data_IF_509746392006
#
_entry.id   IF_509746392006
#
_cell.length_a   1.000
_cell.length_b   1.000
_cell.length_c   1.000
_cell.angle_alpha   90.00
_cell.angle_beta   90.00
_cell.angle_gamma   90.00
#
_symmetry.space_group_name_H-M   'P 1'
#
loop_
_entity.id
_entity.type
_entity.pdbx_description
1 polymer ?
#
# COMPACT_ATOMS: atom_id res chain seq x y z
N UNK A 1 -8.27 -6.92 -1.20
CA UNK A 1 -8.15 -5.31 -0.86
C UNK A 1 -8.71 -4.71 -0.14
N UNK A 2 -8.85 -3.34 0.99
CA UNK A 2 -9.20 -3.18 2.01
C UNK A 2 -8.79 -1.18 1.56
N UNK A 3 -9.72 -0.56 2.12
CA UNK A 3 -9.63 1.05 2.19
C UNK A 3 -9.58 0.88 4.11
N UNK A 4 -8.50 2.22 4.28
CA UNK A 4 -8.60 3.12 5.50
C UNK A 4 -8.76 4.55 5.17
N UNK A 5 -9.56 5.20 5.76
CA UNK A 5 -8.68 6.77 5.01
C UNK A 5 -8.30 7.14 6.30
N UNK A 6 -8.52 7.34 7.45
CA UNK A 6 -7.33 7.60 8.56
C UNK A 6 -6.44 6.26 8.76
N UNK A 7 -5.37 6.29 7.96
CA UNK A 7 -4.30 4.86 7.76
C UNK A 7 -4.21 4.19 9.62
N UNK A 8 -4.17 2.77 9.84
CA UNK A 8 -3.59 2.38 10.73
C UNK A 8 -2.12 2.58 10.96
N UNK A 9 -1.80 2.14 12.14
CA UNK A 9 -0.67 2.30 12.68
C UNK A 9 0.76 1.98 11.79
N UNK A 10 0.54 0.51 11.99
CA UNK A 10 1.60 -0.79 10.45
C UNK A 10 1.54 0.21 8.97
N UNK A 11 0.98 1.40 8.48
CA UNK A 11 1.08 1.73 7.54
C UNK A 11 2.27 2.69 8.13
N UNK A 12 2.95 2.51 8.77
CA UNK A 12 4.50 3.27 8.84
C UNK A 12 5.04 2.71 10.08
N UNK A 13 4.76 1.30 10.29
CA UNK A 13 5.81 0.43 10.62
C UNK A 13 7.17 0.05 9.53
N UNK A 14 7.95 -0.91 10.44
CA UNK A 14 9.25 -0.91 9.44
C UNK A 14 8.98 -1.86 8.26
N UNK A 15 9.10 -1.79 6.87
CA UNK A 15 9.05 -2.67 5.82
C UNK A 15 9.78 -3.53 6.30
N UNK A 16 8.75 -4.55 5.33
CA UNK A 16 9.32 -5.86 4.92
C UNK A 16 10.75 -5.59 3.97
N UNK A 17 11.40 -6.77 3.84
CA UNK A 17 13.22 -6.33 3.45
C UNK A 17 12.83 -7.41 2.32
N UNK A 18 13.38 -6.96 0.74
CA UNK A 18 13.49 -7.80 0.20
C UNK A 18 14.83 -8.71 -0.11
N UNK A 19 14.73 -10.02 0.34
CA UNK A 19 15.95 -10.85 0.54
C UNK A 19 16.95 -10.98 -0.86
N UNK A 20 16.50 -10.65 -1.68
CA UNK A 20 17.70 -10.56 -3.12
C UNK A 20 18.05 -9.37 -3.14
N UNK A 21 17.80 -8.27 -2.80
CA UNK A 21 18.17 -6.25 -2.95
C UNK A 21 18.78 -6.02 -1.37
N UNK A 22 18.43 -6.52 -0.65
CA UNK A 22 18.00 -5.75 0.74
C UNK A 22 17.75 -4.45 0.87
N UNK A 23 16.94 -4.37 0.19
CA UNK A 23 16.01 -3.08 -0.09
C UNK A 23 14.72 -2.97 0.50
N UNK A 24 14.44 -2.22 1.42
CA UNK A 24 12.89 -2.17 2.36
C UNK A 24 11.67 -1.97 1.12
N UNK A 25 10.94 -2.94 0.93
CA UNK A 25 9.31 -2.86 0.28
C UNK A 25 9.03 -1.17 0.47
N UNK A 26 9.25 -0.52 0.35
CA UNK A 26 9.07 0.90 0.79
C UNK A 26 9.41 2.09 -0.19
N UNK A 27 8.30 2.25 -1.17
CA UNK A 27 8.54 2.67 -3.23
C UNK A 27 7.58 3.40 -2.90
N UNK A 28 8.06 4.65 -3.70
CA UNK A 28 7.35 6.25 -3.65
C UNK A 28 7.42 7.76 -2.80
N UNK A 29 6.75 8.37 -2.67
CA UNK A 29 6.95 9.32 -2.05
C UNK A 29 6.19 9.88 -0.76
N UNK A 30 7.31 10.05 0.44
CA UNK A 30 6.90 10.21 2.12
C UNK A 30 7.54 10.99 2.47
N UNK A 31 7.35 11.42 3.65
CA UNK A 31 8.10 12.28 4.20
C UNK A 31 7.86 13.73 3.92
N UNK A 32 7.00 14.24 2.91
CA UNK A 32 6.13 15.35 2.85
C UNK A 32 5.53 16.24 3.96
N UNK A 33 4.99 15.10 4.75
CA UNK A 33 3.90 15.88 5.84
C UNK A 33 4.40 14.56 7.38
N UNK A 34 3.50 14.93 8.30
CA UNK A 34 3.69 14.07 9.48
C UNK A 34 3.05 12.42 9.04
N UNK A 35 3.19 11.79 9.96
CA UNK A 35 2.43 10.69 10.58
C UNK A 35 0.62 11.18 10.52
N UNK A 36 0.03 10.92 9.57
CA UNK A 36 -1.40 10.70 9.33
C UNK A 36 -2.21 9.56 10.60
N UNK A 37 -1.87 8.36 11.06
CA UNK A 37 -2.31 7.61 11.81
C UNK A 37 -3.44 7.58 12.63
N UNK A 38 -4.36 7.30 13.26
CA UNK A 38 -4.68 7.36 14.59
C UNK A 38 -3.79 7.40 16.02
N UNK A 39 -3.96 7.94 16.48
CA UNK A 39 -3.20 7.83 17.78
C UNK A 39 -3.20 6.76 19.21
N UNK A 40 -4.29 5.97 18.99
CA UNK A 40 -4.59 4.52 19.54
C UNK A 40 -4.53 3.46 18.14
N UNK A 41 -4.04 2.01 18.91
CA UNK A 41 -4.50 1.25 18.31
C UNK A 41 -4.68 -0.27 18.96
N UNK A 42 -5.82 -0.81 18.58
CA UNK A 42 -6.56 -1.95 19.37
C UNK A 42 -6.21 -3.07 18.74
N UNK A 43 -4.95 -3.17 17.88
CA UNK A 43 -3.92 -4.32 16.96
C UNK A 43 -4.87 -4.93 16.15
N UNK A 44 -5.81 -4.25 15.30
CA UNK A 44 -6.61 -4.89 14.13
C UNK A 44 -6.34 -5.24 13.26
N UNK A 45 -4.48 -4.95 13.28
CA UNK A 45 -3.78 -5.14 11.90
C UNK A 45 -3.40 -6.54 12.22
N UNK A 46 -2.50 -6.81 13.16
CA UNK A 46 -2.11 -8.30 13.76
C UNK A 46 -3.36 -8.83 13.82
N UNK A 47 -4.26 -8.75 14.54
CA UNK A 47 -5.77 -9.55 15.00
C UNK A 47 -7.04 -9.88 14.03
N UNK A 48 -6.75 -8.95 12.71
CA UNK A 48 -7.46 -9.47 11.79
C UNK A 48 -6.97 -9.79 10.27
N UNK A 49 -6.21 -8.02 10.17
CA UNK A 49 -5.87 -8.35 8.25
C UNK A 49 -4.62 -9.28 8.19
N UNK A 50 -3.52 -9.55 9.59
CA UNK A 50 -2.59 -10.24 9.36
C UNK A 50 -3.03 -12.04 9.40
N UNK A 51 -3.88 -12.29 10.11
CA UNK A 51 -4.25 -13.39 10.69
C UNK A 51 -5.60 -13.94 9.52
N UNK A 52 -6.50 -13.17 8.66
CA UNK A 52 -7.20 -13.70 7.66
C UNK A 52 -6.54 -14.09 6.62
N UNK A 53 -6.37 -15.23 6.27
CA UNK A 53 -5.85 -16.30 5.55
C UNK A 53 -7.22 -16.46 3.99
N UNK A 54 -6.41 -16.78 2.92
CA UNK A 54 -7.51 -17.00 2.17
C UNK A 54 -7.86 -19.01 2.12
N UNK A 55 -9.36 -18.91 2.00
CA UNK A 55 -9.63 -19.83 2.65
C UNK A 55 -8.92 -21.25 1.24
N UNK A 56 -9.35 -22.40 1.97
CA UNK A 56 -8.62 -23.61 1.63
C UNK A 56 -8.02 -24.32 0.03
N UNK A 57 -8.74 -23.20 -0.86
CA UNK A 57 -9.20 -23.46 -2.14
C UNK A 57 -7.84 -23.02 -3.13
N UNK A 58 -7.20 -22.06 -2.45
CA UNK A 58 -6.19 -21.38 -3.58
C UNK A 58 -4.51 -21.83 -3.06
N UNK A 59 -4.32 -21.66 -2.18
CA UNK A 59 -3.11 -21.77 -1.96
C UNK A 59 -2.32 -21.86 -0.29
N UNK A 60 -1.65 -22.84 0.01
CA UNK A 60 -1.16 -22.93 1.99
C UNK A 60 -0.61 -21.56 2.07
N UNK A 61 -1.44 -20.74 2.94
CA UNK A 61 -0.33 -19.75 3.49
C UNK A 61 -0.05 -18.66 2.69
N UNK A 62 -1.40 -18.31 1.84
CA UNK A 62 -1.61 -16.53 1.26
C UNK A 62 -2.77 -15.80 2.18
N UNK A 63 -2.13 -14.63 2.52
CA UNK A 63 -3.35 -13.25 3.07
C UNK A 63 -4.75 -13.22 2.21
N UNK A 64 -5.76 -13.17 2.78
CA UNK A 64 -7.06 -12.93 1.95
C UNK A 64 -6.79 -11.40 2.10
N UNK A 65 -5.81 -10.46 2.74
CA UNK A 65 -6.01 -8.99 2.91
C UNK A 65 -4.88 -8.82 1.95
N UNK A 66 -4.38 -8.45 0.45
CA UNK A 66 -3.24 -8.59 0.15
C UNK A 66 -2.51 -7.22 -0.22
N UNK A 67 -3.38 -5.81 0.19
CA UNK A 67 -3.30 -4.64 0.09
C UNK A 67 -4.70 -3.54 0.76
N UNK A 68 -3.73 -2.92 1.95
CA UNK A 68 -4.78 -1.93 2.54
C UNK A 68 -3.99 -1.00 1.40
N UNK A 69 -5.11 0.19 1.43
CA UNK A 69 -5.25 1.08 0.41
C UNK A 69 -5.61 2.36 1.81
N UNK A 70 -4.94 3.46 1.45
CA UNK A 70 -5.04 4.53 3.22
C UNK A 70 -4.81 5.52 2.08
N UNK A 71 -5.44 6.63 2.50
CA UNK A 71 -6.13 7.99 2.70
C UNK A 71 -5.30 9.17 3.60
N UNK A 72 -6.24 10.32 3.89
CA UNK A 72 -5.89 11.42 4.95
C UNK A 72 -4.57 11.85 4.78
N UNK A 73 -3.48 11.50 4.46
CA UNK A 73 -2.36 12.14 4.68
C UNK A 73 -2.42 12.15 2.59
N UNK A 74 -1.91 13.52 2.12
CA UNK A 74 -2.26 14.30 1.13
C UNK A 74 -1.32 14.44 0.47
N UNK A 75 -0.25 14.02 0.60
CA UNK A 75 1.31 14.09 -0.68
C UNK A 75 1.80 13.07 -0.22
N UNK A 76 1.50 11.91 0.67
CA UNK A 76 2.10 10.75 0.77
C UNK A 76 1.45 9.75 -0.10
N UNK A 77 2.40 8.98 -1.03
CA UNK A 77 1.82 8.23 -2.21
C UNK A 77 2.28 7.53 -1.90
N UNK A 78 3.05 6.74 -1.17
CA UNK A 78 4.44 5.83 -1.12
C UNK A 78 3.23 3.97 -0.89
N UNK A 79 3.75 2.70 -1.08
CA UNK A 79 3.84 1.94 -0.98
C UNK A 79 4.93 1.02 0.18
N UNK A 80 4.15 0.54 0.84
CA UNK A 80 4.96 0.42 1.75
C UNK A 80 4.46 -1.31 1.78
N UNK A 81 5.27 -2.46 2.27
CA UNK A 81 5.13 -4.31 2.37
C UNK A 81 5.22 -3.86 4.22
N UNK A 82 4.22 -4.56 4.61
CA UNK A 82 4.54 -5.07 6.08
C UNK A 82 3.72 -6.53 6.47
N UNK A 83 4.26 -7.14 6.70
CA UNK A 83 4.05 -8.61 6.99
C UNK A 83 3.46 -9.19 5.51
N UNK A 84 3.78 -8.92 4.81
CA UNK A 84 3.53 -9.88 3.96
C UNK A 84 1.91 -8.92 2.98
N UNK A 85 1.64 -7.70 3.76
CA UNK A 85 0.44 -6.59 3.07
C UNK A 85 0.82 -5.63 2.69
N UNK A 86 0.39 -5.03 2.05
CA UNK A 86 1.00 -3.90 0.81
C UNK A 86 0.24 -2.31 1.61
N UNK A 87 0.62 -1.64 2.38
CA UNK A 87 -0.12 0.00 2.83
C UNK A 87 0.40 0.75 1.65
N UNK A 88 -0.55 1.29 1.36
CA UNK A 88 -0.70 2.00 -0.68
C UNK A 88 -1.29 3.57 0.33
N UNK A 89 -0.60 4.28 0.11
CA UNK A 89 -1.00 6.17 0.08
C UNK A 89 -1.50 6.15 -1.49
N UNK A 90 -2.42 6.98 -1.30
CA UNK A 90 -3.34 8.13 -2.44
C UNK A 90 -2.59 9.51 -2.54
N UNK A 91 -2.18 9.88 -2.05
CA UNK A 91 -1.57 11.23 -1.50
C UNK A 91 -1.53 11.77 -3.19
N UNK A 92 -1.74 12.84 -3.54
CA UNK A 92 -1.59 14.14 -4.26
C UNK A 92 -2.75 14.04 -5.01
N UNK A 93 -3.71 13.63 -4.75
CA UNK A 93 -5.38 14.18 -5.47
C UNK A 93 -6.03 15.90 -5.66
N UNK A 94 -5.54 16.34 -4.46
CA UNK A 94 -6.66 17.27 -3.86
C UNK A 94 -6.44 18.48 -4.59
N UNK A 95 -7.26 19.23 -4.81
CA UNK A 95 -7.04 20.69 -5.15
C UNK A 95 -7.16 21.56 -4.08
N UNK A 96 -7.86 21.18 -2.94
CA UNK A 96 -7.12 22.19 -1.64
C UNK A 96 -6.32 22.02 -0.91
N UNK A 97 -5.74 23.29 -0.42
CA UNK A 97 -4.36 23.68 0.20
C UNK A 97 -3.62 22.70 0.94
N UNK A 98 -4.26 21.64 1.48
CA UNK A 98 -3.36 20.68 1.99
C UNK A 98 -2.14 19.77 1.37
N UNK A 99 -0.95 20.50 1.14
CA UNK A 99 -0.17 19.85 0.35
C UNK A 99 0.83 20.40 0.22
N UNK A 100 2.06 20.58 -0.69
CA UNK A 100 3.08 21.08 -0.96
C UNK A 100 2.93 22.54 -2.22
N UNK A 101 3.52 23.19 -2.45
CA UNK A 101 2.94 24.03 -3.60
C UNK A 101 4.25 23.37 -4.58
N UNK A 102 4.27 23.37 -5.77
CA UNK A 102 4.70 22.63 -7.06
C UNK A 102 4.76 20.87 -6.71
N UNK A 103 3.74 20.47 -5.88
CA UNK A 103 3.37 19.20 -6.19
C UNK A 103 2.85 18.65 -6.91
N UNK A 104 3.09 17.94 -8.33
CA UNK A 104 2.62 17.55 -9.04
C UNK A 104 1.27 16.31 -8.66
N UNK A 105 0.26 16.91 -9.08
CA UNK A 105 -0.63 16.02 -8.39
C UNK A 105 -1.26 14.90 -9.08
N UNK A 106 -1.38 13.78 -8.27
CA UNK A 106 -1.88 12.68 -8.97
C UNK A 106 -3.11 12.08 -7.84
N UNK A 107 -3.27 10.59 -9.14
CA UNK A 107 -3.54 9.76 -8.29
C UNK A 107 -3.35 8.09 -8.46
N UNK A 108 -3.50 7.11 -7.11
CA UNK A 108 -3.11 6.06 -7.53
C UNK A 108 -4.59 5.51 -8.22
N UNK A 109 -3.93 4.32 -9.24
CA UNK A 109 -4.88 3.46 -9.90
C UNK A 109 -4.71 2.12 -9.39
N UNK A 110 -5.37 1.57 -8.85
CA UNK A 110 -5.09 -0.60 -8.74
C UNK A 110 -6.51 -1.04 -9.89
N UNK A 111 -5.84 -2.29 -10.36
CA UNK A 111 -6.26 -2.62 -11.44
C UNK A 111 -5.96 -4.25 -10.46
N UNK A 112 -7.60 -4.99 -10.47
CA UNK A 112 -7.72 -6.06 -9.81
C UNK A 112 -8.02 -6.87 -11.05
N UNK A 113 -7.76 -8.08 -11.18
CA UNK A 113 -7.98 -9.37 -11.83
C UNK A 113 -7.76 -10.61 -11.00
N UNK A 114 -8.25 -11.56 -12.06
CA UNK A 114 -8.27 -12.86 -11.09
C UNK A 114 -9.03 -12.89 -9.78
N UNK A 115 -10.16 -12.50 -9.71
CA UNK A 115 -10.75 -12.55 -8.33
C UNK A 115 -9.80 -11.94 -7.16
N UNK A 116 -8.80 -11.13 -7.80
CA UNK A 116 -7.78 -10.59 -6.47
C UNK A 116 -6.46 -11.00 -6.14
N UNK A 117 -6.13 -12.21 -7.34
CA UNK A 117 -4.73 -12.85 -7.15
C UNK A 117 -4.10 -12.39 -8.12
N UNK A 118 -4.20 -11.30 -8.65
CA UNK A 118 -3.22 -10.26 -9.28
C UNK A 118 -3.86 -8.97 -9.27
N UNK A 119 -3.08 -8.19 -8.31
CA UNK A 119 -3.36 -6.77 -8.66
C UNK A 119 -2.07 -5.72 -9.02
N UNK A 120 -2.29 -4.66 -9.75
CA UNK A 120 -1.49 -4.26 -10.41
C UNK A 120 -1.93 -2.47 -9.73
N UNK A 121 -0.64 -1.87 -9.49
CA UNK A 121 -0.77 -0.12 -9.35
C UNK A 121 0.09 0.69 -9.98
N UNK A 122 -0.48 1.82 -9.93
CA UNK A 122 0.59 2.89 -10.94
C UNK A 122 -0.48 4.46 -10.28
N UNK A 123 0.31 5.44 -10.52
CA UNK A 123 -0.23 6.59 -10.34
C UNK A 123 -0.21 7.50 -11.80
N UNK A 124 -1.53 8.19 -11.70
CA UNK A 124 -1.80 9.03 -12.93
C UNK A 124 -1.53 10.05 -12.34
N UNK A 125 -0.62 11.31 -13.19
CA UNK A 125 -0.11 12.53 -13.00
C UNK A 125 -1.47 13.83 -13.79
N UNK A 126 -1.29 14.71 -13.44
CA UNK A 126 -2.22 15.44 -14.05
C UNK A 126 -2.01 16.28 -15.42
N UNK A 127 -0.49 15.65 -15.91
CA UNK A 127 0.24 15.58 -16.96
C UNK A 127 -0.03 14.30 -17.79
N UNK A 128 -0.95 13.18 -17.47
CA UNK A 128 -0.84 12.20 -18.07
C UNK A 128 -0.24 11.32 -17.83
N UNK A 129 1.45 11.67 -17.33
CA UNK A 129 2.43 10.59 -16.64
C UNK A 129 1.42 9.26 -16.28
N UNK A 130 2.24 8.02 -16.16
CA UNK A 130 2.41 7.22 -15.89
C UNK A 130 3.37 7.03 -14.89
N UNK A 131 3.77 6.77 -13.47
CA UNK A 131 4.49 6.52 -12.49
C UNK A 131 3.95 5.54 -11.82
N UNK A 132 5.19 5.44 -11.08
CA UNK A 132 5.63 3.99 -10.19
C UNK A 132 4.52 2.68 -10.79
N UNK A 133 4.45 1.73 -11.92
CA UNK A 133 4.11 0.79 -11.93
C UNK A 133 4.39 -0.05 -10.93
N UNK A 134 3.71 -0.85 -10.41
CA UNK A 134 3.96 -2.09 -9.28
C UNK A 134 2.80 -3.29 -9.74
N UNK A 135 3.64 -4.66 -9.51
CA UNK A 135 2.67 -5.67 -9.25
C UNK A 135 3.09 -5.64 -7.52
N UNK A 136 1.51 -5.86 -7.19
CA UNK A 136 1.13 -5.95 -5.77
C UNK A 136 1.39 -7.36 -5.53
N UNK A 137 0.45 -7.66 -6.17
CA UNK A 137 -0.33 -9.46 -5.95
C UNK A 137 0.21 -9.78 -7.31
N UNK A 138 -0.04 -11.29 -7.27
CA UNK A 138 0.27 -12.22 -8.81
C UNK A 138 1.34 -12.71 -9.28
N UNK A 139 1.43 -12.83 -10.52
CA UNK A 139 2.73 -12.92 -10.84
C UNK A 139 3.68 -11.69 -11.47
N UNK A 140 4.95 -11.63 -10.90
CA UNK A 140 5.84 -10.78 -10.80
C UNK A 140 6.03 -9.74 -9.65
N UNK A 141 5.19 -10.01 -8.72
CA UNK A 141 4.59 -9.66 -7.35
C UNK A 141 6.12 -10.24 -6.30
N UNK A 142 6.93 -9.23 -5.69
CA UNK A 142 7.66 -9.92 -5.01
C UNK A 142 6.93 -10.51 -3.44
N UNK A 143 7.72 -12.01 -3.67
CA UNK A 143 7.66 -12.83 -2.88
C UNK A 143 7.22 -12.49 -1.67
N UNK A 144 6.04 -13.27 -0.94
CA UNK A 144 5.58 -13.07 0.16
C UNK A 144 6.59 -14.16 1.04
N UNK A 145 7.20 -13.57 2.39
CA UNK A 145 8.17 -14.54 3.33
C UNK A 145 7.28 -15.59 3.21
N UNK A 146 8.20 -16.73 3.20
CA UNK A 146 7.25 -18.44 3.69
C UNK A 146 7.62 -17.86 5.12
N UNK A 147 6.58 -18.22 6.33
CA UNK A 147 6.64 -18.41 7.41
C UNK A 147 7.42 -19.91 7.78
#
# INVERSE_FOLDING_TARGET
>A
MMFFHIPLQEAYANPDIDPATKRPYDVGLKGNEGHGAAKGNDGFYEKAVLVAMESDHVTKNTKEVKVVANGHCHITENCRRVGGVWNCFGGGGSYSGYGKVGFDRRFRIYQIEDYGETIRTWKRTEQEDVVGEQVLAGRGAPALRRA
#
